data_IF_848428619146
#
_entry.id   IF_848428619146
#
_cell.length_a   1.000
_cell.length_b   1.000
_cell.length_c   1.000
_cell.angle_alpha   90.00
_cell.angle_beta   90.00
_cell.angle_gamma   90.00
#
_symmetry.space_group_name_H-M   'P 1'
#
loop_
_entity.id
_entity.type
_entity.pdbx_description
1 polymer ?
#
# COMPACT_ATOMS: atom_id res chain seq x y z
N UNK A 1 9.81 4.39 -42.64
CA UNK A 1 9.37 4.67 -41.28
C UNK A 1 8.55 3.12 -41.07
N UNK A 2 8.85 2.10 -41.12
CA UNK A 2 7.99 0.70 -40.43
C UNK A 2 8.98 0.91 -39.02
N UNK A 3 9.40 1.59 -37.65
CA UNK A 3 10.27 1.51 -36.67
C UNK A 3 9.16 2.56 -35.39
N UNK A 4 8.04 2.68 -35.68
CA UNK A 4 7.72 3.77 -34.52
C UNK A 4 6.66 2.64 -33.73
N UNK A 5 6.16 1.77 -34.15
CA UNK A 5 5.15 0.83 -33.03
C UNK A 5 5.84 0.55 -32.36
N UNK A 6 6.90 -0.27 -32.77
CA UNK A 6 8.26 -0.78 -31.56
C UNK A 6 8.42 0.47 -30.41
N UNK A 7 8.64 1.64 -30.71
CA UNK A 7 8.98 2.40 -29.79
C UNK A 7 7.89 2.89 -28.73
N UNK A 8 6.70 2.27 -29.07
CA UNK A 8 5.84 2.74 -28.63
C UNK A 8 5.47 1.74 -27.17
N UNK A 9 5.97 0.62 -27.67
CA UNK A 9 5.82 -0.69 -26.82
C UNK A 9 6.72 -0.17 -25.55
N UNK A 10 8.20 -0.05 -26.03
CA UNK A 10 8.91 0.44 -24.47
C UNK A 10 8.16 1.06 -23.52
N UNK A 11 8.27 2.39 -24.42
CA UNK A 11 7.80 3.38 -23.63
C UNK A 11 6.71 2.89 -22.06
N UNK A 12 5.44 1.70 -23.16
CA UNK A 12 4.55 1.60 -22.29
C UNK A 12 4.98 0.64 -21.57
N UNK A 13 6.13 0.08 -21.37
CA UNK A 13 6.61 -1.05 -20.29
C UNK A 13 7.19 0.00 -19.13
N UNK A 14 7.81 0.80 -19.76
CA UNK A 14 8.40 1.83 -18.45
C UNK A 14 7.66 2.51 -18.12
N UNK A 15 6.47 2.90 -18.45
CA UNK A 15 4.85 3.39 -17.78
C UNK A 15 4.58 2.65 -17.07
N UNK A 16 4.67 1.06 -17.48
CA UNK A 16 3.98 0.29 -16.14
C UNK A 16 4.62 0.29 -15.08
N UNK A 17 5.93 -0.20 -15.45
CA UNK A 17 6.82 -0.41 -14.45
C UNK A 17 6.78 1.06 -13.66
N UNK A 18 7.39 2.18 -13.84
CA UNK A 18 7.31 3.64 -13.09
C UNK A 18 5.75 3.32 -12.16
N UNK A 19 4.83 2.99 -12.41
CA UNK A 19 3.21 3.20 -12.24
C UNK A 19 3.57 2.28 -10.95
N UNK A 20 3.98 1.01 -11.24
CA UNK A 20 3.85 -0.30 -10.44
C UNK A 20 4.56 -0.28 -9.27
N UNK A 21 6.20 0.37 -9.58
CA UNK A 21 6.47 1.07 -8.46
C UNK A 21 6.46 2.16 -7.68
N UNK A 22 5.81 3.08 -8.15
CA UNK A 22 5.14 3.69 -7.86
C UNK A 22 3.96 3.95 -6.76
N UNK A 23 3.13 2.92 -7.11
CA UNK A 23 2.01 2.40 -6.59
C UNK A 23 2.51 1.98 -5.54
N UNK A 24 2.92 0.45 -5.59
CA UNK A 24 3.55 -0.39 -4.42
C UNK A 24 4.10 0.53 -3.52
N UNK A 25 4.96 1.25 -3.71
CA UNK A 25 5.92 2.09 -3.25
C UNK A 25 4.71 3.41 -1.70
N UNK A 26 3.92 3.97 -2.54
CA UNK A 26 2.87 4.50 -2.08
C UNK A 26 2.19 3.71 -0.88
N UNK A 27 1.60 2.61 -1.08
CA UNK A 27 0.77 1.95 -0.32
C UNK A 27 1.43 1.37 0.52
N UNK A 28 2.70 1.06 0.93
CA UNK A 28 3.99 1.07 1.84
C UNK A 28 3.79 1.68 2.74
N UNK A 29 4.27 3.35 2.37
CA UNK A 29 4.21 4.08 3.03
C UNK A 29 2.72 4.59 3.70
N UNK A 30 1.95 4.46 3.01
CA UNK A 30 0.67 4.88 3.76
C UNK A 30 -0.15 3.41 4.22
N UNK A 31 0.65 2.55 4.27
CA UNK A 31 0.50 1.41 5.43
C UNK A 31 0.91 1.77 6.88
N UNK A 32 2.63 2.04 6.49
CA UNK A 32 3.13 2.81 7.71
C UNK A 32 2.72 3.65 8.25
N UNK A 33 2.03 4.57 7.62
CA UNK A 33 1.48 6.14 8.13
C UNK A 33 0.34 5.58 9.15
N UNK A 34 -0.37 4.90 8.55
CA UNK A 34 -1.77 3.99 9.14
C UNK A 34 -1.85 3.90 10.62
N UNK A 35 -0.53 2.56 10.27
CA UNK A 35 -0.41 1.29 11.53
C UNK A 35 0.89 1.95 12.73
N UNK A 36 1.19 3.09 12.27
CA UNK A 36 2.04 3.60 13.54
C UNK A 36 1.84 4.79 14.03
N UNK A 37 1.08 5.61 12.98
CA UNK A 37 0.31 6.76 14.00
C UNK A 37 -1.09 6.41 14.60
N UNK A 38 -1.46 5.80 13.98
CA UNK A 38 -3.51 5.00 14.41
C UNK A 38 -3.38 3.69 14.86
N UNK A 39 -2.12 3.00 15.52
CA UNK A 39 -1.90 2.02 15.79
C UNK A 39 -2.54 1.51 16.95
N UNK A 40 -3.62 2.43 17.14
CA UNK A 40 -5.08 2.61 18.01
C UNK A 40 -5.73 2.05 17.40
N UNK A 41 -6.12 2.63 16.41
CA UNK A 41 -7.48 2.63 15.50
C UNK A 41 -7.47 1.54 14.47
N UNK A 42 -5.97 1.26 13.76
CA UNK A 42 -5.92 0.72 12.50
C UNK A 42 -4.61 -0.55 13.13
N UNK A 43 -4.63 -1.96 12.45
CA UNK A 43 -3.80 -3.27 12.57
C UNK A 43 -3.24 -3.65 10.83
N UNK A 44 -2.34 -4.32 11.38
CA UNK A 44 -1.51 -4.59 9.68
C UNK A 44 -2.49 -5.72 9.88
N UNK A 45 -3.05 -5.88 8.24
CA UNK A 45 -3.72 -7.01 7.74
C UNK A 45 -2.86 -7.68 6.88
N UNK A 46 -1.84 -7.62 6.35
CA UNK A 46 -0.67 -8.31 5.37
C UNK A 46 0.88 -6.95 4.90
N UNK A 47 0.99 -7.13 3.97
CA UNK A 47 2.28 -6.62 2.99
C UNK A 47 2.22 -5.25 2.87
N UNK A 48 0.89 -4.88 2.33
CA UNK A 48 0.14 -3.75 1.58
C UNK A 48 -0.86 -3.12 1.79
N UNK A 49 -1.72 -3.88 3.26
CA UNK A 49 -2.79 -3.64 3.81
C UNK A 49 -2.93 -3.39 5.23
N UNK A 50 -3.86 -2.32 5.07
CA UNK A 50 -4.36 -2.37 6.98
C UNK A 50 -5.74 -2.79 7.20
N UNK A 51 -6.23 -2.89 8.12
CA UNK A 51 -7.70 -2.93 8.50
C UNK A 51 -7.57 -2.14 10.13
N UNK A 52 -9.14 -1.69 9.86
CA UNK A 52 -9.51 -1.45 11.16
C UNK A 52 -9.52 -2.13 11.97
N UNK A 53 -9.08 -1.87 13.38
CA UNK A 53 -9.27 -2.76 14.61
C UNK A 53 -10.76 -2.88 15.24
N UNK A 54 -11.35 -4.27 15.29
CA UNK A 54 -12.44 -4.73 15.93
C UNK A 54 -12.48 -4.22 17.16
N UNK A 55 -14.08 -3.68 17.55
CA UNK A 55 -14.24 -3.21 18.93
C UNK A 55 -13.75 -4.29 20.32
N UNK A 56 -14.14 -5.78 19.85
CA UNK A 56 -13.31 -6.38 20.59
C UNK A 56 -12.12 -6.71 20.94
N UNK A 57 -11.16 -6.44 19.73
CA UNK A 57 -9.63 -5.65 19.85
C UNK A 57 -8.97 -4.65 20.51
N UNK A 58 -10.21 -3.88 20.66
CA UNK A 58 -9.94 -2.29 21.14
C UNK A 58 -10.48 -2.50 22.86
N UNK A 59 -11.52 -3.41 23.24
CA UNK A 59 -12.07 -3.50 24.62
C UNK A 59 -10.67 -4.50 25.17
N UNK A 60 -10.23 -5.92 24.48
CA UNK A 60 -9.16 -6.16 24.84
C UNK A 60 -8.10 -5.51 25.39
N UNK A 61 -7.48 -4.55 24.80
CA UNK A 61 -6.34 -3.73 24.81
C UNK A 61 -6.35 -2.49 26.10
N UNK A 62 -7.81 -2.28 26.04
CA UNK A 62 -8.13 -1.53 27.42
C UNK A 62 -8.39 -2.17 28.61
N UNK A 63 -8.85 -3.12 28.73
CA UNK A 63 -8.54 -4.28 29.56
C UNK A 63 -7.24 -4.74 30.15
N UNK A 64 -6.12 -4.46 29.57
CA UNK A 64 -4.48 -4.81 30.28
C UNK A 64 -3.73 -4.05 30.18
N UNK A 65 -4.50 -2.92 30.60
CA UNK A 65 -3.92 -1.48 30.66
C UNK A 65 -3.85 -1.50 32.21
#
# INVERSE_FOLDING_TARGET
FAGTLRALDYYLLELILLAAIATLGFRAVRKTQMTGRYDWLFVSSGPLAWRARTEDEIERDLREI
#
